data_IF_717075763589
#
_entry.id   IF_717075763589
#
_cell.length_a   1.000
_cell.length_b   1.000
_cell.length_c   1.000
_cell.angle_alpha   90.00
_cell.angle_beta   90.00
_cell.angle_gamma   90.00
#
_symmetry.space_group_name_H-M   'P 1'
#
loop_
_entity.id
_entity.type
_entity.pdbx_description
1 polymer ?
#
# COMPACT_ATOMS: atom_id res chain seq x y z
N UNK A 1 15.95 -12.96 18.93
CA UNK A 1 16.40 -12.12 17.43
C UNK A 1 17.77 -13.39 16.94
N UNK A 2 18.12 -13.73 15.47
CA UNK A 2 19.32 -13.73 15.60
C UNK A 2 20.00 -12.58 14.63
N UNK A 3 21.02 -11.66 15.19
CA UNK A 3 21.70 -11.14 14.09
C UNK A 3 22.60 -11.87 12.80
N UNK A 4 22.75 -11.08 11.60
CA UNK A 4 23.68 -11.32 10.78
C UNK A 4 25.08 -11.35 11.22
N UNK A 5 25.65 -12.40 11.14
CA UNK A 5 27.19 -12.15 11.37
C UNK A 5 27.28 -10.99 10.44
N UNK A 6 28.55 -9.71 11.46
CA UNK A 6 29.40 -8.18 10.54
C UNK A 6 29.60 -8.94 9.25
N UNK A 7 30.30 -10.00 9.00
CA UNK A 7 31.11 -9.89 7.52
C UNK A 7 29.86 -10.18 6.66
N UNK A 8 28.59 -10.92 6.99
CA UNK A 8 27.91 -10.72 6.29
C UNK A 8 27.12 -9.40 5.95
N UNK A 9 26.37 -8.98 6.97
CA UNK A 9 26.07 -7.52 6.85
C UNK A 9 27.15 -6.24 5.72
N UNK A 10 28.26 -6.65 6.05
CA UNK A 10 29.31 -5.51 5.08
C UNK A 10 29.10 -6.00 3.72
N UNK A 11 29.37 -7.71 3.61
CA UNK A 11 28.77 -7.98 2.15
C UNK A 11 27.60 -7.32 1.66
N UNK A 12 26.08 -7.39 2.51
CA UNK A 12 25.41 -7.12 1.36
C UNK A 12 25.57 -5.66 1.78
N UNK A 13 26.17 -4.76 2.47
CA UNK A 13 25.96 -3.49 2.22
C UNK A 13 27.16 -3.15 0.78
N UNK A 14 28.42 -3.34 0.80
CA UNK A 14 29.16 -3.47 0.29
C UNK A 14 28.49 -3.68 -1.35
N UNK A 15 27.67 -4.61 -1.64
CA UNK A 15 26.96 -4.70 -2.75
C UNK A 15 25.59 -4.13 -2.97
N UNK A 16 25.59 -3.15 -2.59
CA UNK A 16 24.47 -2.46 -2.45
C UNK A 16 23.02 -3.35 -2.40
N UNK A 17 23.02 -4.03 -2.06
CA UNK A 17 21.60 -4.94 -1.69
C UNK A 17 20.80 -4.22 -1.80
N UNK A 18 20.46 -3.16 -0.95
CA UNK A 18 18.99 -2.73 -0.14
C UNK A 18 18.79 -2.12 -2.09
N UNK A 19 19.65 -0.94 -2.50
CA UNK A 19 19.35 -0.33 -3.47
C UNK A 19 18.79 -1.58 -4.77
N UNK A 20 19.74 -2.47 -4.74
CA UNK A 20 19.53 -3.50 -5.98
C UNK A 20 18.14 -4.31 -5.75
N UNK A 21 17.82 -4.53 -4.46
CA UNK A 21 16.35 -5.36 -4.13
C UNK A 21 15.16 -3.86 -4.88
N UNK A 22 15.38 -2.58 -3.99
CA UNK A 22 14.56 -2.17 -4.54
C UNK A 22 14.15 -1.77 -6.32
N UNK A 23 15.67 -1.27 -6.68
CA UNK A 23 15.25 -1.60 -8.12
C UNK A 23 15.03 -2.40 -9.08
N UNK A 24 15.05 -3.66 -8.30
CA UNK A 24 14.14 -5.06 -8.92
C UNK A 24 12.91 -5.05 -8.94
N UNK A 25 12.24 -4.70 -7.88
CA UNK A 25 10.71 -4.27 -6.96
C UNK A 25 10.29 -3.44 -7.64
N UNK A 26 11.25 -2.12 -7.99
CA UNK A 26 10.50 -1.12 -8.95
C UNK A 26 10.09 -1.72 -10.17
N UNK A 27 11.44 -2.51 -11.21
CA UNK A 27 11.21 -3.21 -11.97
C UNK A 27 10.09 -4.28 -12.44
N UNK A 28 10.19 -4.72 -11.05
CA UNK A 28 9.32 -6.02 -11.10
C UNK A 28 7.73 -4.95 -10.96
N UNK A 29 7.56 -4.48 -10.49
CA UNK A 29 6.27 -3.47 -10.35
C UNK A 29 5.81 -2.76 -11.71
N UNK A 30 7.12 -2.40 -12.61
CA UNK A 30 6.88 -1.61 -13.65
C UNK A 30 6.49 -3.28 -14.93
N UNK A 31 7.37 -4.09 -14.99
CA UNK A 31 7.11 -4.88 -15.27
C UNK A 31 5.45 -5.81 -15.84
N UNK A 32 5.03 -5.76 -14.86
CA UNK A 32 3.67 -5.97 -14.78
C UNK A 32 2.34 -5.38 -15.16
N UNK A 33 2.60 -4.23 -15.69
CA UNK A 33 1.46 -3.76 -16.25
C UNK A 33 1.75 -2.54 -17.21
N UNK A 34 1.06 -2.66 -18.57
CA UNK A 34 1.26 -1.36 -19.49
C UNK A 34 0.72 0.02 -18.88
N UNK A 35 1.60 1.16 -18.90
CA UNK A 35 0.30 2.64 -18.16
C UNK A 35 -0.62 2.63 -18.04
N UNK A 36 -1.50 2.25 -19.41
CA UNK A 36 -2.82 2.18 -18.89
C UNK A 36 -3.78 0.96 -17.73
N UNK A 37 -2.98 0.27 -17.35
CA UNK A 37 -3.55 -0.60 -16.61
C UNK A 37 -2.87 -0.33 -14.45
N UNK A 38 -1.42 0.24 -14.73
CA UNK A 38 -1.46 1.02 -13.38
C UNK A 38 -2.14 1.55 -12.68
N UNK A 39 -3.28 2.76 -13.42
CA UNK A 39 -4.08 3.28 -12.36
C UNK A 39 -5.31 2.04 -12.24
N UNK A 40 -5.08 1.30 -12.36
CA UNK A 40 -6.00 -0.18 -11.06
C UNK A 40 -5.94 -0.49 -10.24
N UNK A 41 -4.76 -0.19 -9.71
CA UNK A 41 -3.96 -0.34 -8.41
C UNK A 41 -3.43 0.83 -7.50
N UNK A 42 -3.17 2.03 -8.15
CA UNK A 42 -2.91 3.00 -7.66
C UNK A 42 -3.58 4.34 -8.07
N UNK A 43 -4.17 5.18 -7.29
CA UNK A 43 -4.73 6.39 -7.82
C UNK A 43 -3.70 7.30 -8.38
N UNK A 44 -3.76 8.54 -8.87
CA UNK A 44 -2.95 9.74 -9.33
C UNK A 44 -2.33 10.55 -8.28
N UNK A 45 -2.59 10.36 -6.59
CA UNK A 45 -1.86 10.61 -6.04
C UNK A 45 -1.25 9.59 -5.52
N UNK A 46 -0.88 8.88 -6.07
CA UNK A 46 -0.19 7.41 -5.21
C UNK A 46 -0.78 6.69 -4.52
N UNK A 47 -1.82 6.94 -3.94
CA UNK A 47 -2.33 5.66 -2.90
C UNK A 47 -2.94 4.23 -3.49
N UNK A 48 -2.83 3.60 -2.87
CA UNK A 48 -2.88 2.27 -3.22
C UNK A 48 -4.43 1.27 -3.36
N UNK A 49 -5.16 1.81 -4.39
CA UNK A 49 -6.54 1.35 -4.78
C UNK A 49 -7.06 -0.43 -4.51
N UNK A 50 -5.90 -1.01 -4.33
CA UNK A 50 -6.12 -2.62 -4.26
C UNK A 50 -4.64 -3.30 -3.80
N UNK A 51 -5.03 -4.56 -2.87
CA UNK A 51 -4.00 -4.86 -2.65
C UNK A 51 -4.47 -6.63 -2.59
N UNK A 52 -4.42 -7.60 -3.58
CA UNK A 52 -4.48 -8.83 -3.48
C UNK A 52 -6.37 -8.78 -3.44
N UNK A 53 -6.65 -9.49 -2.52
CA UNK A 53 -8.36 -9.14 -2.19
C UNK A 53 -9.26 -8.17 -1.51
N UNK A 54 -8.33 -6.83 -1.07
CA UNK A 54 -8.36 -5.92 -0.94
C UNK A 54 -8.47 -4.76 -2.16
N UNK A 55 -9.52 -3.89 -1.33
CA UNK A 55 -10.17 -2.69 -2.39
C UNK A 55 -9.86 -1.58 -1.78
N UNK A 56 -9.75 -0.37 -1.66
CA UNK A 56 -9.45 1.21 -1.02
C UNK A 56 -10.19 2.08 -1.85
N UNK A 57 -11.01 3.28 -1.29
CA UNK A 57 -11.25 4.33 -1.73
C UNK A 57 -10.89 5.35 -0.84
N UNK A 58 -10.36 6.69 -1.52
CA UNK A 58 -10.08 7.95 -0.51
C UNK A 58 -11.22 8.95 -0.63
N UNK A 59 -10.89 9.84 0.17
CA UNK A 59 -11.45 11.29 0.16
C UNK A 59 -11.08 12.11 -0.80
N UNK A 60 -11.51 13.35 -0.88
CA UNK A 60 -10.84 14.83 -1.88
C UNK A 60 -9.67 14.91 -0.96
N UNK A 61 -9.50 14.78 0.20
CA UNK A 61 -8.45 15.20 1.24
C UNK A 61 -7.66 14.40 1.52
N UNK A 62 -7.31 12.80 0.60
CA UNK A 62 -6.54 12.24 0.66
C UNK A 62 -6.72 11.03 1.83
N UNK A 63 -7.68 10.94 2.55
CA UNK A 63 -8.35 10.43 3.58
C UNK A 63 -8.62 8.80 3.15
N UNK A 64 -8.52 7.75 3.92
CA UNK A 64 -8.90 6.18 3.76
C UNK A 64 -10.72 6.64 3.73
N UNK A 65 -11.23 6.48 2.51
CA UNK A 65 -12.75 6.15 2.57
C UNK A 65 -13.41 5.03 2.88
N UNK A 66 -12.91 4.27 2.52
CA UNK A 66 -13.50 2.53 2.49
C UNK A 66 -12.14 1.77 2.31
N UNK A 67 -12.50 0.70 3.08
CA UNK A 67 -11.51 -0.61 2.76
C UNK A 67 -12.28 -1.52 2.51
N UNK A 68 -12.22 -2.57 1.59
CA UNK A 68 -13.06 -3.94 1.09
C UNK A 68 -12.49 -4.95 1.58
N UNK A 69 -13.09 -6.03 1.64
CA UNK A 69 -12.11 -7.33 1.86
C UNK A 69 -12.89 -8.34 2.23
N UNK A 70 -13.00 -9.36 0.84
CA UNK A 70 -14.02 -10.26 0.50
C UNK A 70 -15.64 -10.20 0.50
N UNK A 71 -15.86 -8.50 0.16
CA UNK A 71 -17.03 -8.47 0.22
C UNK A 71 -17.28 -7.59 1.48
N UNK A 72 -16.76 -7.61 2.44
CA UNK A 72 -16.74 -6.94 4.00
C UNK A 72 -16.41 -5.47 3.75
N UNK A 73 -16.98 -4.41 3.68
CA UNK A 73 -16.98 -3.22 4.16
C UNK A 73 -16.59 -2.63 4.95
N UNK A 74 -15.43 -1.96 5.24
CA UNK A 74 -15.33 -0.84 6.16
C UNK A 74 -15.37 0.84 5.53
N UNK A 75 -16.55 1.79 6.12
CA UNK A 75 -16.06 2.77 5.50
C UNK A 75 -16.17 4.12 7.21
N UNK A 76 -15.12 5.09 7.00
CA UNK A 76 -14.65 5.91 7.59
C UNK A 76 -15.04 7.76 7.24
N UNK A 77 -15.32 8.23 8.23
CA UNK A 77 -15.70 9.46 8.07
C UNK A 77 -14.88 10.28 8.93
N UNK A 78 -14.32 11.17 7.96
CA UNK A 78 -13.69 12.42 8.75
C UNK A 78 -14.22 13.88 9.28
N UNK A 79 -13.76 14.52 9.98
CA UNK A 79 -14.10 15.81 10.40
C UNK A 79 -13.17 16.56 9.88
N UNK A 80 -12.98 17.93 9.72
CA UNK A 80 -12.51 19.06 8.95
C UNK A 80 -11.39 18.90 9.35
N UNK A 81 -10.54 17.95 9.98
CA UNK A 81 -9.16 18.40 10.85
C UNK A 81 -8.45 17.03 10.07
N UNK A 82 -9.54 16.31 9.89
CA UNK A 82 -8.71 14.73 9.16
C UNK A 82 -8.90 13.54 10.30
N UNK A 83 -10.18 13.96 11.29
CA UNK A 83 -9.86 13.43 12.54
C UNK A 83 -11.44 12.38 12.32
N UNK A 84 -11.27 10.79 12.37
CA UNK A 84 -12.04 10.02 12.12
C UNK A 84 -13.13 10.37 13.22
N UNK A 85 -14.24 10.63 12.99
CA UNK A 85 -15.76 11.09 13.24
C UNK A 85 -16.69 9.47 13.58
N UNK A 86 -16.55 8.87 12.41
CA UNK A 86 -17.48 7.44 12.19
C UNK A 86 -16.75 6.42 12.33
N UNK A 87 -16.69 5.11 12.69
CA UNK A 87 -16.48 3.83 11.51
C UNK A 87 -17.97 3.20 11.48
N UNK A 88 -17.83 2.41 10.11
CA UNK A 88 -19.06 1.57 10.41
C UNK A 88 -18.35 0.48 9.67
N UNK A 89 -18.86 -1.04 10.29
CA UNK A 89 -18.63 -2.13 9.52
C UNK A 89 -19.70 -2.86 9.10
N UNK A 90 -19.51 -3.20 8.32
CA UNK A 90 -20.78 -3.90 7.53
C UNK A 90 -20.82 -4.94 8.22
N UNK A 91 -20.57 -5.47 9.16
CA UNK A 91 -20.84 -6.84 9.75
C UNK A 91 -21.21 -5.99 11.02
N UNK A 92 -21.81 -4.94 11.50
CA UNK A 92 -22.79 -4.44 12.64
C UNK A 92 -24.24 -4.29 12.06
N UNK A 93 -24.71 -5.76 11.99
CA UNK A 93 -26.37 -5.87 12.33
C UNK A 93 -26.52 -6.06 13.50
#
# INVERSE_FOLDING_TARGET
MRYLEPKVEQALLDMNFIGKYEKLSNKYNELRAPMDKRLKYIDKLGNKLSEGKRSFTYDKHNNLSTATLNNKTVSYTYDKFNQITKVKDANVS
#
